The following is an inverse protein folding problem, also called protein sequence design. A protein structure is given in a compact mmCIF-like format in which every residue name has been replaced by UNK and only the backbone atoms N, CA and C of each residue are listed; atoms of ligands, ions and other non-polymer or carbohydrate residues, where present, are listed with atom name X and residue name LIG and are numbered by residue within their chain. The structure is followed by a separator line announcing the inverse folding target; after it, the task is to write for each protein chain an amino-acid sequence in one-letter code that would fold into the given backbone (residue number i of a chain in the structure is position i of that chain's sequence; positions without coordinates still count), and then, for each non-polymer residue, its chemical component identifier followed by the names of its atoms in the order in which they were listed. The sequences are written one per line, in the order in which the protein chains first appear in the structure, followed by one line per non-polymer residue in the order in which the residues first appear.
data_IF_733702302571
#
_entry.id   IF_733702302571
#
_cell.length_a   1.000
_cell.length_b   1.000
_cell.length_c   1.000
_cell.angle_alpha   90.00
_cell.angle_beta   90.00
_cell.angle_gamma   90.00
#
_symmetry.space_group_name_H-M   'P 1'
#
loop_
_entity.id
_entity.type
_entity.pdbx_description
1 polymer ?
#
# COMPACT_ATOMS: atom_id res chain seq x y z
N UNK A 1 -3.41 -11.78 -3.48
CA UNK A 1 -3.91 -10.95 -2.33
C UNK A 1 -3.63 -11.05 -1.35
N UNK A 2 -2.42 -9.84 -1.13
CA UNK A 2 -2.24 -9.83 0.31
C UNK A 2 -2.34 -9.16 1.38
N UNK A 3 -2.42 -9.69 2.92
CA UNK A 3 -3.23 -8.63 3.71
C UNK A 3 -1.84 -9.18 4.82
N UNK A 4 -2.26 -7.96 5.69
CA UNK A 4 -0.93 -8.29 7.10
C UNK A 4 -2.39 -7.78 8.02
N UNK A 5 -1.31 -8.10 9.44
CA UNK A 5 -2.21 -8.20 11.07
C UNK A 5 -2.34 -6.62 11.01
N UNK A 6 -1.34 -6.01 10.77
CA UNK A 6 -1.32 -4.41 11.15
C UNK A 6 -2.77 -3.60 10.24
N UNK A 7 -2.67 -3.65 8.78
CA UNK A 7 -3.34 -3.08 8.21
C UNK A 7 -4.91 -3.70 8.05
N UNK A 8 -4.88 -4.95 8.13
CA UNK A 8 -6.27 -5.28 7.59
C UNK A 8 -6.84 -6.87 8.79
N UNK A 9 -7.22 -6.64 10.21
CA UNK A 9 -7.00 -7.10 11.59
C UNK A 9 -8.54 -7.85 11.45
N UNK A 10 -9.63 -7.33 10.57
CA UNK A 10 -10.66 -7.59 10.28
C UNK A 10 -10.93 -8.78 9.32
N UNK A 11 -10.25 -8.91 8.66
CA UNK A 11 -10.18 -9.81 7.10
C UNK A 11 -9.74 -10.86 7.75
N UNK A 12 -8.07 -10.88 8.49
CA UNK A 12 -7.95 -12.27 8.96
C UNK A 12 -8.90 -12.78 10.35
N UNK A 13 -9.71 -12.00 10.55
CA UNK A 13 -10.15 -12.95 12.02
C UNK A 13 -11.49 -13.26 10.45
N UNK A 14 -12.15 -12.78 9.64
CA UNK A 14 -12.76 -13.02 8.65
C UNK A 14 -12.91 -14.59 8.02
N UNK A 15 -11.14 -14.43 7.56
CA UNK A 15 -10.62 -15.42 7.03
C UNK A 15 -10.33 -16.90 8.13
N UNK A 16 -9.78 -16.54 9.07
CA UNK A 16 -9.67 -17.57 10.39
C UNK A 16 -11.31 -17.62 11.17
N UNK A 17 -12.05 -17.40 11.16
CA UNK A 17 -13.47 -17.66 11.26
C UNK A 17 -14.20 -18.76 10.08
N UNK A 18 -13.41 -18.31 8.78
CA UNK A 18 -14.04 -19.57 7.69
C UNK A 18 -13.34 -21.14 7.72
N UNK A 19 -11.92 -20.77 8.84
CA UNK A 19 -11.34 -21.43 8.41
C UNK A 19 -10.40 -22.15 7.66
N UNK A 20 -9.94 -20.70 6.76
CA UNK A 20 -9.26 -20.94 5.75
C UNK A 20 -7.45 -20.81 6.17
N UNK A 21 -6.80 -21.82 5.57
CA UNK A 21 -5.33 -21.68 6.01
C UNK A 21 -4.45 -20.40 5.59
N UNK A 22 -3.30 -19.63 6.45
CA UNK A 22 -3.10 -18.68 6.03
C UNK A 22 -1.75 -19.11 5.53
N UNK A 23 -1.15 -18.99 4.87
CA UNK A 23 0.27 -18.66 4.48
C UNK A 23 1.19 -17.91 4.46
N UNK A 24 2.08 -17.50 5.13
CA UNK A 24 3.77 -16.70 4.81
C UNK A 24 3.97 -16.43 3.74
N UNK A 25 4.10 -15.10 3.24
CA UNK A 25 4.16 -14.50 1.88
C UNK A 25 5.12 -13.36 2.15
N UNK A 26 5.94 -13.48 1.49
CA UNK A 26 7.28 -12.32 1.44
C UNK A 26 6.45 -11.49 -0.43
N UNK A 27 6.19 -10.01 0.15
CA UNK A 27 6.29 -9.18 -0.76
C UNK A 27 7.27 -8.43 -0.82
N UNK A 28 8.20 -8.97 -1.50
CA UNK A 28 9.56 -8.54 -2.61
C UNK A 28 9.05 -7.85 -3.42
N UNK A 29 9.43 -6.27 -3.23
CA UNK A 29 9.31 -5.05 -4.45
C UNK A 29 11.05 -4.99 -4.84
N UNK A 30 11.01 -4.83 -6.14
CA UNK A 30 12.58 -4.79 -7.18
C UNK A 30 11.73 -3.47 -7.95
N UNK A 31 12.92 -2.41 -7.98
CA UNK A 31 13.01 -1.56 -9.01
C UNK A 31 14.20 -1.62 -9.95
N UNK A 32 14.21 -1.37 -10.96
CA UNK A 32 15.52 -1.67 -11.97
C UNK A 32 14.84 -0.03 -12.76
N UNK A 33 16.07 1.32 -12.31
CA UNK A 33 15.58 2.24 -12.94
C UNK A 33 17.12 2.85 -13.69
N UNK A 34 16.95 2.83 -15.30
CA UNK A 34 17.61 3.61 -15.67
C UNK A 34 18.11 4.93 -15.47
N UNK A 35 19.46 5.07 -14.58
CA UNK A 35 19.67 7.05 -14.63
C UNK A 35 20.26 7.28 -15.82
N UNK A 36 20.06 8.36 -16.72
CA UNK A 36 20.53 8.70 -17.95
C UNK A 36 22.34 7.60 -17.66
N UNK A 37 22.30 7.61 -19.83
CA UNK A 37 23.71 7.34 -20.20
C UNK A 37 24.64 6.22 -19.45
N UNK A 38 24.59 5.67 -18.42
CA UNK A 38 24.95 4.36 -17.91
C UNK A 38 25.34 4.30 -16.68
N UNK A 39 24.19 4.31 -15.77
CA UNK A 39 23.87 4.21 -14.15
C UNK A 39 22.39 3.53 -14.04
N UNK A 40 22.77 1.91 -14.22
CA UNK A 40 21.73 1.07 -13.31
C UNK A 40 21.38 1.33 -12.49
N UNK A 41 20.13 1.74 -11.87
CA UNK A 41 19.83 1.99 -10.74
C UNK A 41 19.28 0.61 -10.06
N UNK A 42 19.41 -0.38 -9.45
CA UNK A 42 19.02 -1.43 -9.08
C UNK A 42 18.48 -1.78 -7.48
N UNK A 43 17.23 -0.88 -7.10
CA UNK A 43 17.12 -1.82 -5.79
C UNK A 43 16.21 -2.71 -5.31
N UNK A 44 16.09 -3.56 -4.24
CA UNK A 44 14.78 -4.49 -3.71
C UNK A 44 14.87 -4.59 -2.23
N UNK A 45 13.80 -4.73 -2.25
CA UNK A 45 13.28 -5.13 -0.61
C UNK A 45 13.62 -6.78 -0.34
N UNK A 46 13.48 -7.48 -0.95
CA UNK A 46 13.50 -8.99 -0.90
C UNK A 46 14.19 -9.24 0.36
N UNK A 47 15.21 -8.32 0.95
CA UNK A 47 16.31 -9.17 1.82
C UNK A 47 16.84 -8.05 2.75
N UNK A 48 15.93 -6.84 2.95
CA UNK A 48 16.44 -5.46 3.46
C UNK A 48 17.53 -4.77 2.61
N UNK A 49 18.48 -4.88 3.56
CA UNK A 49 20.17 -4.22 2.87
C UNK A 49 20.70 -4.86 2.32
N UNK A 50 21.07 -6.57 2.39
CA UNK A 50 21.59 -7.72 1.65
C UNK A 50 20.70 -7.19 0.22
N UNK A 51 19.21 -6.64 -0.09
CA UNK A 51 18.57 -6.28 -1.74
C UNK A 51 18.85 -5.07 -2.34
N UNK A 52 19.25 -4.03 -1.54
CA UNK A 52 19.39 -3.02 -1.63
C UNK A 52 20.90 -2.70 -2.03
N UNK A 53 22.17 -3.66 -1.80
CA UNK A 53 23.05 -4.16 -2.46
C UNK A 53 22.96 -5.02 -3.70
N UNK A 54 22.70 -5.33 -4.00
CA UNK A 54 22.29 -6.50 -5.17
C UNK A 54 23.71 -5.77 -6.03
N UNK A 55 24.10 -4.60 -6.62
CA UNK A 55 24.67 -4.68 -7.12
C UNK A 55 26.30 -3.98 -6.23
N UNK A 56 26.82 -4.93 -6.00
CA UNK A 56 28.68 -4.46 -5.31
C UNK A 56 29.01 -3.04 -5.71
N UNK A 57 28.86 -2.98 -6.87
CA UNK A 57 29.01 -1.11 -7.68
C UNK A 57 28.46 -0.39 -7.68
N UNK A 58 27.29 -0.61 -6.89
CA UNK A 58 26.01 1.01 -6.33
C UNK A 58 26.58 1.32 -4.91
N UNK A 59 27.19 0.22 -3.90
CA UNK A 59 27.43 0.35 -2.85
C UNK A 59 28.37 1.31 -2.60
N UNK A 60 29.43 1.33 -3.62
CA UNK A 60 30.42 2.24 -3.13
C UNK A 60 30.55 3.84 -3.92
N UNK A 61 29.34 4.11 -4.50
CA UNK A 61 28.44 5.14 -4.84
C UNK A 61 27.87 5.86 -3.89
N UNK A 62 28.72 7.59 -3.81
CA UNK A 62 28.32 8.35 -2.68
C UNK A 62 27.23 8.63 -3.03
N UNK A 63 26.40 8.65 -4.16
CA UNK A 63 25.07 9.22 -4.81
C UNK A 63 23.78 8.23 -4.39
N UNK A 64 24.44 7.22 -4.06
CA UNK A 64 23.59 5.61 -3.42
C UNK A 64 23.47 5.93 -2.02
N UNK A 65 24.06 6.37 -0.85
CA UNK A 65 24.52 6.80 0.21
C UNK A 65 23.78 7.89 0.66
N UNK A 66 23.61 8.82 -0.37
CA UNK A 66 22.56 9.85 -0.17
C UNK A 66 21.17 9.70 -0.37
N UNK A 67 21.05 8.88 -1.46
CA UNK A 67 19.42 8.06 -0.98
C UNK A 67 18.98 7.74 0.13
N UNK A 68 20.14 6.99 0.61
CA UNK A 68 19.52 6.16 1.62
C UNK A 68 19.34 6.98 2.89
N UNK A 69 20.44 8.07 3.08
CA UNK A 69 20.03 8.84 3.97
C UNK A 69 18.64 9.40 3.83
N UNK A 70 18.84 10.11 2.07
CA UNK A 70 17.02 10.66 2.16
C UNK A 70 16.17 10.09 2.36
N UNK A 71 15.77 8.86 2.21
CA UNK A 71 14.81 7.64 2.67
C UNK A 71 14.84 7.60 3.93
N UNK A 72 15.47 7.71 4.87
CA UNK A 72 15.99 8.00 6.07
C UNK A 72 15.24 9.41 7.06
N UNK A 73 15.60 10.24 6.44
CA UNK A 73 14.88 11.31 6.80
C UNK A 73 13.62 11.59 6.15
N UNK A 74 13.30 10.93 5.00
CA UNK A 74 12.00 11.02 4.48
C UNK A 74 10.89 10.37 5.26
N UNK A 75 11.29 8.90 5.61
CA UNK A 75 10.36 8.32 6.96
C UNK A 75 10.22 9.63 7.81
N UNK A 76 11.39 10.03 8.48
CA UNK A 76 11.38 10.85 9.94
C UNK A 76 10.23 12.23 10.15
N UNK A 77 10.34 12.67 8.56
CA UNK A 77 9.14 13.96 8.31
C UNK A 77 7.94 12.92 8.16
N UNK A 78 7.91 12.11 7.05
CA UNK A 78 6.51 11.70 7.04
C UNK A 78 5.69 11.54 8.01
N UNK A 79 6.46 10.90 9.13
CA UNK A 79 5.75 10.47 10.75
C UNK A 79 5.75 11.43 11.62
N UNK A 80 6.52 12.99 11.26
CA UNK A 80 6.25 13.68 11.95
C UNK A 80 5.10 14.54 11.40
N UNK A 81 4.91 14.68 9.72
CA UNK A 81 4.14 15.45 9.05
C UNK A 81 2.52 14.52 10.12
N UNK A 82 2.57 13.27 9.50
CA UNK A 82 1.37 12.84 10.25
C UNK A 82 0.95 12.63 11.18
N UNK A 83 1.91 13.12 12.41
CA UNK A 83 1.55 12.95 13.66
C UNK A 83 1.13 14.51 14.06
N UNK A 84 1.79 15.45 13.53
CA UNK A 84 0.65 16.69 13.74
C UNK A 84 -0.48 16.75 12.59
N UNK A 85 -0.80 16.35 11.88
CA UNK A 85 -1.98 16.49 11.34
C UNK A 85 -3.14 15.45 11.77
N UNK A 86 -2.76 14.03 12.67
CA UNK A 86 -3.59 13.48 13.81
C UNK A 86 -4.11 14.81 14.86
N UNK A 87 -3.20 15.19 15.23
CA UNK A 87 -3.28 15.89 16.79
C UNK A 87 -4.13 17.61 15.84
N UNK A 88 -4.20 17.73 14.46
CA UNK A 88 -5.04 18.99 14.11
C UNK A 88 -5.82 18.63 13.03
N UNK A 89 -6.89 18.12 13.70
CA UNK A 89 -7.61 17.54 12.32
C UNK A 89 -8.52 18.63 11.18
N UNK A 90 -8.42 19.79 12.01
CA UNK A 90 -9.48 21.27 10.83
C UNK A 90 -8.41 21.97 10.14
N UNK A 91 -6.83 21.28 10.14
CA UNK A 91 -5.80 21.86 9.30
C UNK A 91 -6.02 21.69 7.44
N UNK A 92 -6.12 22.29 6.68
CA UNK A 92 -6.16 22.29 5.61
C UNK A 92 -4.95 20.77 4.74
N UNK A 93 -5.70 19.94 4.47
CA UNK A 93 -4.95 19.03 3.70
C UNK A 93 -4.44 18.87 2.13
N UNK A 94 -5.03 20.33 1.96
CA UNK A 94 -4.29 20.59 0.38
C UNK A 94 -3.00 20.71 -0.11
N UNK A 95 -2.19 20.61 1.02
CA UNK A 95 -0.38 20.10 0.29
C UNK A 95 -0.50 19.13 -0.14
N UNK A 96 0.36 19.14 -1.78
CA UNK A 96 0.44 18.22 -2.70
C UNK A 96 1.94 17.56 -2.02
N UNK A 97 2.30 16.51 -2.54
CA UNK A 97 3.83 15.74 -2.13
C UNK A 97 4.43 16.34 -3.18
N UNK A 98 4.35 16.89 -4.39
CA UNK A 98 5.26 18.17 -4.72
C UNK A 98 5.83 18.89 -3.84
N UNK A 99 4.74 19.68 -3.17
CA UNK A 99 5.13 21.12 -2.35
C UNK A 99 6.02 20.65 -1.15
N UNK A 100 5.47 19.36 -0.54
CA UNK A 100 6.15 18.27 0.48
C UNK A 100 8.18 18.38 -0.11
N UNK A 101 7.68 17.77 -1.12
CA UNK A 101 9.36 17.40 -1.45
C UNK A 101 10.04 18.50 -1.87
N UNK A 102 9.11 19.79 -2.04
CA UNK A 102 10.04 20.92 -2.39
C UNK A 102 10.66 21.42 -1.27
N UNK A 103 9.56 21.72 -0.10
CA UNK A 103 10.14 22.40 0.87
C UNK A 103 11.47 21.70 1.92
N UNK A 104 11.28 19.94 1.52
CA UNK A 104 12.25 19.68 2.37
C UNK A 104 13.49 19.25 1.28
N UNK A 105 13.39 19.68 0.43
CA UNK A 105 14.69 19.94 -0.50
C UNK A 105 14.99 18.70 -0.98
N UNK A 106 14.55 17.36 -1.09
CA UNK A 106 14.85 16.14 -1.83
C UNK A 106 15.31 16.28 -3.35
N UNK A 107 16.36 15.50 -3.00
CA UNK A 107 16.90 15.22 -4.56
C UNK A 107 16.34 14.78 -5.54
N UNK A 108 16.30 14.73 -6.66
CA UNK A 108 15.91 14.30 -8.21
C UNK A 108 16.13 13.07 -8.27
N UNK A 109 16.85 12.90 -7.99
CA UNK A 109 17.67 11.77 -7.96
C UNK A 109 16.58 10.46 -6.85
N UNK A 110 16.35 11.07 -6.04
CA UNK A 110 15.49 10.47 -4.89
C UNK A 110 14.28 10.44 -5.31
N UNK A 111 13.58 11.59 -5.84
CA UNK A 111 12.22 11.44 -6.36
C UNK A 111 12.09 10.53 -7.75
N UNK A 112 12.86 9.93 -8.52
CA UNK A 112 12.84 9.26 -10.00
C UNK A 112 13.69 8.04 -9.74
N UNK A 113 14.45 7.81 -8.48
CA UNK A 113 14.50 6.21 -8.26
C UNK A 113 13.60 5.73 -7.20
N UNK A 114 13.25 6.32 -5.78
CA UNK A 114 12.65 5.92 -4.70
C UNK A 114 11.31 6.05 -4.76
N UNK A 115 10.90 7.65 -4.76
CA UNK A 115 9.86 8.07 -4.45
C UNK A 115 8.12 7.71 -5.71
N UNK A 116 8.85 8.20 -7.07
CA UNK A 116 8.15 7.68 -8.12
C UNK A 116 7.67 6.36 -8.51
N UNK A 117 8.92 5.08 -7.96
CA UNK A 117 8.38 3.88 -8.28
C UNK A 117 7.77 3.32 -7.41
N UNK A 118 7.93 4.04 -6.45
CA UNK A 118 7.23 3.36 -4.90
C UNK A 118 5.82 3.84 -4.84
N UNK A 119 5.16 4.95 -5.27
CA UNK A 119 3.85 5.56 -5.76
C UNK A 119 3.32 5.25 -6.59
N UNK A 120 3.65 4.90 -7.81
CA UNK A 120 3.55 4.19 -8.95
C UNK A 120 3.09 2.65 -8.64
N UNK A 121 3.62 1.94 -7.61
CA UNK A 121 3.59 0.37 -7.16
C UNK A 121 2.08 0.65 -6.42
N UNK A 122 1.74 1.17 -5.67
CA UNK A 122 1.14 1.37 -4.78
C UNK A 122 -0.01 2.00 -5.20
N UNK A 123 -0.17 3.28 -5.46
CA UNK A 123 -1.35 4.62 -5.85
C UNK A 123 -1.89 3.64 -7.36
N UNK A 124 -2.12 2.24 -7.68
CA UNK A 124 -2.70 1.44 -8.46
C UNK A 124 -3.71 2.22 -9.55
N UNK A 125 -3.87 3.07 -9.35
CA UNK A 125 -4.77 4.48 -9.93
C UNK A 125 -4.52 5.16 -10.47
N UNK A 126 -2.65 5.58 -10.20
CA UNK A 126 -2.32 7.27 -10.37
C UNK A 126 -0.92 7.07 -11.71
N UNK A 127 -0.74 7.31 -12.58
CA UNK A 127 0.15 7.61 -13.90
C UNK A 127 1.28 7.80 -12.87
N UNK A 128 2.71 7.74 -12.71
CA UNK A 128 3.81 8.07 -12.49
C UNK A 128 3.87 9.82 -12.08
N UNK A 129 3.23 10.57 -13.72
CA UNK A 129 3.42 11.67 -13.78
C UNK A 129 2.35 12.74 -12.83
N UNK A 130 1.05 11.60 -12.06
CA UNK A 130 -0.03 12.45 -11.45
C UNK A 130 0.62 12.40 -10.31
N UNK A 131 1.66 11.49 -9.53
CA UNK A 131 2.09 11.28 -8.08
C UNK A 131 2.39 12.53 -7.53
N UNK A 132 2.91 13.54 -7.76
CA UNK A 132 3.61 15.06 -7.39
C UNK A 132 2.16 15.41 -7.24
N UNK A 133 0.82 15.23 -7.61
CA UNK A 133 -0.44 16.34 -7.05
C UNK A 133 -1.32 15.84 -6.67
N UNK A 134 -1.05 14.59 -5.71
CA UNK A 134 -1.77 13.69 -4.83
C UNK A 134 -1.53 14.32 -3.36
N UNK A 135 -2.51 14.63 -2.29
CA UNK A 135 -2.25 14.78 -0.97
C UNK A 135 -1.17 14.24 -0.46
N UNK A 136 -0.27 15.24 0.01
CA UNK A 136 0.55 14.50 0.52
C UNK A 136 0.29 13.51 1.82
N UNK A 137 -0.56 14.71 2.63
CA UNK A 137 -1.53 13.09 3.77
C UNK A 137 -1.92 11.98 3.49
N UNK A 138 -2.33 11.63 2.27
CA UNK A 138 -2.95 10.52 1.74
C UNK A 138 -2.19 9.28 1.45
N UNK A 139 -0.56 10.78 0.59
CA UNK A 139 0.66 9.07 0.13
C UNK A 139 1.34 9.22 1.10
N UNK A 140 1.36 9.99 2.10
CA UNK A 140 2.05 9.31 3.31
C UNK A 140 1.75 8.56 4.19
N UNK A 141 0.18 8.46 4.58
CA UNK A 141 -0.44 7.56 5.30
C UNK A 141 -0.18 6.50 4.90
N UNK A 142 -0.61 6.35 3.05
CA UNK A 142 -0.69 4.71 2.71
C UNK A 142 0.91 4.09 2.75
N UNK A 143 1.75 5.24 2.93
CA UNK A 143 2.89 4.78 2.70
C UNK A 143 3.53 4.01 4.32
N UNK A 144 2.90 4.72 5.53
CA UNK A 144 2.69 4.01 6.42
C UNK A 144 2.23 2.92 7.01
N UNK A 145 0.77 3.06 6.65
CA UNK A 145 -0.15 1.79 6.47
C UNK A 145 0.04 0.71 5.62
N UNK A 146 0.95 0.92 4.94
CA UNK A 146 1.90 -0.61 4.19
C UNK A 146 3.17 -0.58 4.55
N UNK A 147 3.74 -0.05 5.75
CA UNK A 147 5.14 0.10 6.59
C UNK A 147 6.25 -0.01 4.98
N UNK A 148 5.52 1.08 3.89
CA UNK A 148 7.15 1.00 3.09
C UNK A 148 8.20 2.34 3.24
N UNK A 149 7.76 2.67 4.37
CA UNK A 149 8.89 3.72 5.16
C UNK A 149 9.66 3.02 5.97
N UNK A 150 9.35 1.40 6.19
CA UNK A 150 10.13 0.56 7.38
C UNK A 150 11.28 -0.17 6.29
N UNK A 151 12.46 0.88 6.11
CA UNK A 151 13.52 -0.30 5.50
C UNK A 151 13.81 -1.30 5.94
N UNK A 152 13.84 -1.71 7.31
CA UNK A 152 13.88 -2.51 8.41
C UNK A 152 12.72 -3.10 8.98
N UNK A 153 12.45 -4.15 9.42
CA UNK A 153 11.45 -4.66 10.22
C UNK A 153 10.08 -4.69 9.14
N UNK A 154 9.77 -5.03 7.91
CA UNK A 154 9.17 -5.02 7.79
C UNK A 154 8.02 -6.32 7.80
N UNK A 155 6.38 -5.95 8.57
CA UNK A 155 5.86 -6.97 8.89
C UNK A 155 5.47 -8.50 7.82
N UNK A 156 5.62 -9.11 8.79
CA UNK A 156 5.37 -10.53 7.85
C UNK A 156 3.83 -10.07 6.98
N UNK A 157 3.98 -10.46 5.61
CA UNK A 157 2.57 -10.39 4.66
C UNK A 157 2.32 -11.69 4.61
N UNK A 158 1.03 -12.17 4.78
CA UNK A 158 0.17 -12.99 4.78
C UNK A 158 -0.96 -13.38 3.58
N UNK A 159 -1.21 -14.49 2.77
CA UNK A 159 -1.82 -14.71 1.94
C UNK A 159 -2.63 -16.32 2.09
N UNK A 160 -4.11 -15.97 1.73
CA UNK A 160 -5.04 -17.66 1.92
C UNK A 160 -4.03 -18.30 1.12
N UNK A 161 -4.32 -19.82 1.43
CA UNK A 161 -3.68 -20.83 0.62
C UNK A 161 -4.75 -21.31 -0.36
N UNK A 162 -4.58 -20.94 -1.70
CA UNK A 162 -5.06 -22.06 -2.92
C UNK A 162 -6.05 -20.43 -3.50
N UNK A 163 -5.01 -19.03 -3.10
CA UNK A 163 -4.93 -17.63 -3.30
C UNK A 163 -6.77 -17.34 -3.62
N UNK A 164 -7.57 -16.73 -4.30
CA UNK A 164 -8.75 -15.96 -4.19
C UNK A 164 -9.94 -16.84 -4.49
N UNK A 165 -9.85 -17.96 -5.35
CA UNK A 165 -10.46 -19.25 -4.87
C UNK A 165 -10.74 -19.74 -4.49
N UNK A 166 -10.34 -19.81 -3.28
CA UNK A 166 -10.14 -21.14 -2.11
C UNK A 166 -11.58 -20.03 -1.17
N UNK A 167 -10.96 -18.34 -0.93
CA UNK A 167 -12.21 -18.02 0.27
C UNK A 167 -13.36 -17.73 -0.85
N UNK A 168 -13.82 -17.30 -2.19
CA UNK A 168 -14.28 -17.46 -2.86
C UNK A 168 -15.14 -18.33 -3.09
N UNK A 169 -15.04 -19.54 -3.03
CA UNK A 169 -15.64 -20.64 -3.02
C UNK A 169 -16.20 -20.94 -1.03
N UNK A 170 -15.38 -20.84 -0.51
CA UNK A 170 -16.38 -20.77 1.13
C UNK A 170 -17.45 -19.87 1.50
N UNK A 171 -17.07 -18.93 0.78
CA UNK A 171 -18.19 -17.77 0.59
C UNK A 171 -19.49 -18.03 -0.15
N UNK A 172 -19.23 -18.61 -0.91
CA UNK A 172 -20.38 -19.17 -2.19
C UNK A 172 -21.31 -20.10 -1.02
N UNK A 173 -20.65 -21.00 -0.93
CA UNK A 173 -21.32 -21.97 0.10
C UNK A 173 -22.06 -21.59 1.03
N UNK A 174 -21.03 -20.21 2.12
CA UNK A 174 -21.96 -20.09 3.27
C UNK A 174 -23.04 -18.97 2.99
N UNK A 175 -22.94 -18.30 1.50
CA UNK A 175 -24.15 -17.29 1.26
C UNK A 175 -25.25 -18.87 0.68
N UNK A 176 -24.93 -19.93 -0.24
CA UNK A 176 -25.86 -20.61 -0.24
C UNK A 176 -27.03 -21.16 0.97
N UNK A 177 -25.53 -21.68 2.24
CA UNK A 177 -26.66 -22.16 3.22
C UNK A 177 -27.20 -21.37 3.61
N UNK A 178 -27.08 -19.75 3.58
CA UNK A 178 -27.98 -18.83 4.24
C UNK A 178 -29.47 -18.56 3.25
N UNK A 179 -29.15 -19.11 2.24
CA UNK A 179 -30.60 -19.17 1.13
C UNK A 179 -30.15 -18.14 0.59
N UNK A 180 -29.08 -17.41 -0.13
CA UNK A 180 -28.86 -16.57 -1.07
C UNK A 180 -28.89 -17.17 -2.60
N UNK A 181 -29.32 -17.27 -3.24
CA UNK A 181 -29.56 -17.36 -4.40
C UNK A 181 -28.41 -16.24 -5.50
N UNK A 182 -27.16 -17.37 -5.99
CA UNK A 182 -25.76 -16.65 -6.42
C UNK A 182 -26.07 -17.07 -7.95
N UNK A 183 -26.41 -15.59 -8.62
CA UNK A 183 -26.76 -15.81 -10.02
C UNK A 183 -25.83 -15.20 -10.93
N UNK A 184 -24.49 -16.16 -11.75
CA UNK A 184 -23.19 -15.85 -12.24
C UNK A 184 -23.90 -15.19 -13.81
N UNK A 185 -23.17 -13.98 -14.18
CA UNK A 185 -23.61 -14.13 -15.47
C UNK A 185 -24.78 -13.56 -15.84
N UNK A 186 -25.43 -12.24 -14.76
CA UNK A 186 -26.66 -11.51 -14.97
C UNK A 186 -25.93 -10.43 -14.83
N UNK A 187 -26.11 -9.31 -16.08
CA UNK A 187 -25.88 -8.39 -15.54
C UNK A 187 -26.81 -7.25 -15.21
N UNK A 188 -26.46 -6.73 -13.93
CA UNK A 188 -27.88 -5.89 -13.47
C UNK A 188 -27.98 -4.50 -13.98
N UNK A 189 -29.47 -4.84 -14.56
CA UNK A 189 -29.91 -3.81 -15.39
C UNK A 189 -30.91 -3.00 -14.93
N UNK A 190 -31.53 -2.29 -13.70
CA UNK A 190 -32.24 -1.80 -13.18
C UNK A 190 -32.18 -2.30 -11.57
N UNK A 191 -32.00 -1.33 -10.56
CA UNK A 191 -32.32 -2.13 -9.06
C UNK A 191 -33.82 -0.93 -8.83
N UNK A 192 -34.45 -1.52 -8.11
CA UNK A 192 -35.44 -1.20 -7.24
C UNK A 192 -35.39 -1.25 -5.97
N UNK A 193 -34.95 0.02 -5.33
CA UNK A 193 -35.54 0.18 -3.56
C UNK A 193 -37.06 0.11 -3.14
N UNK A 194 -36.95 -0.64 -2.64
CA UNK A 194 -38.19 -1.24 -1.99
C UNK A 194 -38.46 -0.45 -0.29
N UNK A 195 -38.75 0.65 0.08
CA UNK A 195 -38.65 0.86 1.57
C UNK A 195 -39.69 -0.23 2.09
N UNK A 196 -39.82 -0.88 2.56
CA UNK A 196 -40.02 -1.53 3.59
C UNK A 196 -40.25 -0.83 4.92
N UNK A 197 -41.37 -0.05 5.39
CA UNK A 197 -41.68 0.54 6.75
C UNK A 197 -41.61 -0.33 7.61
N UNK A 198 -40.55 -0.19 8.36
CA UNK A 198 -40.67 -1.25 9.85
C UNK A 198 -41.48 -0.39 10.46
N UNK A 199 -42.60 -1.08 10.63
CA UNK A 199 -44.16 -0.78 11.66
C UNK A 199 -43.15 -0.76 13.01
N UNK A 200 -43.01 -0.25 13.89
CA UNK A 200 -42.86 -0.06 15.14
C UNK A 200 -43.72 -0.99 15.69
N UNK A 201 -44.08 -1.80 16.71
CA UNK A 201 -45.36 -2.21 17.04
C UNK A 201 -45.41 -1.09 18.39
N UNK A 202 -46.22 -1.01 18.27
CA UNK A 202 -47.30 0.56 19.16
C UNK A 202 -46.57 -0.07 20.32
N UNK A 203 -47.02 1.45 21.02
CA UNK A 203 -47.14 1.69 22.64
C UNK A 203 -47.80 2.23 22.97
#
# INVERSE_FOLDING_TARGET
MVFNRVTSPNMMEWFEGLGLEIERSDMSFSVSTLLDRNRDFEWGTRSGISSLLAQKRNSLSPSFWRVIVEILKFKNHALKYLEYHERNPDLDRNETLGQFISVHGYSKLFQDAYLIPMCACICWSCPSQGVLGLPASFVLSHCRDNHLLELFGRPQWHTVKGRSESYMNKVREELMSMGCQIKTRCEVKSFKFRRSRLQSPGG
#
